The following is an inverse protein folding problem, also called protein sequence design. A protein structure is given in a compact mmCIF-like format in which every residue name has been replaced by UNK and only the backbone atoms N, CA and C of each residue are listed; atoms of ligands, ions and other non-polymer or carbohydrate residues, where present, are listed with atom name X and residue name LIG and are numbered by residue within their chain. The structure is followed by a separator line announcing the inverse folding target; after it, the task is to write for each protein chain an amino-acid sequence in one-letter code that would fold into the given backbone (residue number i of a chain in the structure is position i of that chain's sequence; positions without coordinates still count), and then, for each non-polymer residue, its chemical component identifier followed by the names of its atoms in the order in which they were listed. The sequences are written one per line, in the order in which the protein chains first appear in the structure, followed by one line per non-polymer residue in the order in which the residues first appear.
data_IF_571045694980
#
_entry.id   IF_571045694980
#
_cell.length_a   1.000
_cell.length_b   1.000
_cell.length_c   1.000
_cell.angle_alpha   90.00
_cell.angle_beta   90.00
_cell.angle_gamma   90.00
#
_symmetry.space_group_name_H-M   'P 1'
#
loop_
_entity.id
_entity.type
_entity.pdbx_description
1 polymer ?
#
# COMPACT_ATOMS: atom_id res chain seq x y z
N UNK A 1 13.57 16.81 3.24
CA UNK A 1 13.46 15.91 3.30
C UNK A 1 13.18 15.15 1.93
N UNK A 2 14.03 14.80 1.09
CA UNK A 2 14.47 13.96 -0.21
C UNK A 2 15.41 13.07 0.48
N UNK A 3 16.33 13.73 1.37
CA UNK A 3 17.46 12.82 1.77
C UNK A 3 17.22 11.59 2.84
N UNK A 4 15.71 11.99 3.61
CA UNK A 4 15.59 11.12 4.15
C UNK A 4 15.06 9.48 3.74
N UNK A 5 14.26 9.99 2.43
CA UNK A 5 13.78 8.53 1.77
C UNK A 5 14.65 7.92 1.21
N UNK A 6 15.83 8.71 0.67
CA UNK A 6 17.13 7.52 0.03
C UNK A 6 17.54 7.24 1.24
N UNK A 7 17.73 7.60 2.05
CA UNK A 7 18.56 7.12 3.26
C UNK A 7 18.24 5.85 3.61
N UNK A 8 16.62 5.88 4.20
CA UNK A 8 15.75 4.76 4.60
C UNK A 8 15.85 3.74 3.61
N UNK A 9 15.20 3.73 1.83
CA UNK A 9 15.48 2.79 0.71
C UNK A 9 16.73 2.18 1.11
N UNK A 10 18.30 3.37 1.16
CA UNK A 10 19.16 2.37 1.61
C UNK A 10 19.73 1.58 2.26
N UNK A 11 19.11 2.24 3.87
CA UNK A 11 18.85 0.94 4.64
C UNK A 11 18.57 -0.32 4.62
N UNK A 12 17.27 -0.36 4.28
CA UNK A 12 16.15 -1.19 3.70
C UNK A 12 16.69 -2.43 2.51
N UNK A 13 17.85 -1.29 2.14
CA UNK A 13 18.40 -2.48 0.91
C UNK A 13 17.44 -2.92 -0.87
N UNK A 14 16.73 -1.49 -0.44
CA UNK A 14 16.13 -1.44 -1.66
C UNK A 14 17.04 -0.95 -2.80
N UNK A 15 17.78 -1.67 -3.22
CA UNK A 15 19.00 -1.20 -4.32
C UNK A 15 18.37 -1.45 -5.48
N UNK A 16 19.29 -1.96 -7.01
CA UNK A 16 19.29 -1.21 -8.19
C UNK A 16 18.65 -2.96 -8.28
N UNK A 17 18.87 -4.22 -8.04
CA UNK A 17 18.25 -5.29 -8.14
C UNK A 17 17.43 -5.83 -7.64
N UNK A 18 16.80 -5.06 -6.50
CA UNK A 18 15.81 -4.96 -5.70
C UNK A 18 14.58 -4.19 -7.00
N UNK A 19 14.53 -3.28 -7.27
CA UNK A 19 14.42 -2.43 -8.08
C UNK A 19 13.86 -3.52 -9.47
N UNK A 20 15.18 -3.83 -9.88
CA UNK A 20 14.84 -4.37 -11.39
C UNK A 20 13.81 -5.61 -11.12
N UNK A 21 13.83 -6.35 -10.35
CA UNK A 21 12.94 -7.23 -9.32
C UNK A 21 12.16 -7.07 -9.60
N UNK A 22 11.16 -5.73 -8.89
CA UNK A 22 9.54 -5.30 -8.80
C UNK A 22 9.27 -5.20 -10.34
N UNK A 23 10.13 -4.45 -10.98
CA UNK A 23 9.90 -3.99 -12.37
C UNK A 23 9.59 -5.32 -13.16
N UNK A 24 9.97 -6.47 -13.02
CA UNK A 24 10.22 -7.41 -14.22
C UNK A 24 9.03 -8.24 -13.59
N UNK A 25 8.47 -8.54 -12.21
CA UNK A 25 7.56 -8.81 -11.13
C UNK A 25 6.11 -8.26 -11.90
N UNK A 26 5.96 -6.77 -12.03
CA UNK A 26 4.86 -6.29 -11.83
C UNK A 26 3.95 -6.65 -13.32
N UNK A 27 4.02 -7.01 -14.40
CA UNK A 27 3.25 -7.16 -15.49
C UNK A 27 2.78 -8.96 -14.84
N UNK A 28 3.49 -10.17 -14.27
CA UNK A 28 3.23 -11.05 -13.85
C UNK A 28 1.50 -10.96 -12.51
N UNK A 29 2.12 -10.07 -11.34
CA UNK A 29 1.23 -9.69 -10.76
C UNK A 29 -0.49 -8.93 -11.02
N UNK A 30 -0.05 -7.93 -11.85
CA UNK A 30 -1.25 -6.63 -11.94
C UNK A 30 -2.17 -7.44 -12.23
N UNK A 31 -2.63 -8.88 -12.82
CA UNK A 31 -3.88 -9.10 -13.63
C UNK A 31 -4.15 -9.57 -12.67
N UNK A 32 -3.58 -10.63 -11.36
CA UNK A 32 -3.99 -10.83 -10.04
C UNK A 32 -4.44 -9.68 -8.96
N UNK A 33 -4.06 -8.18 -9.09
CA UNK A 33 -4.08 -7.79 -8.10
C UNK A 33 -5.41 -7.46 -7.42
N UNK A 34 -6.81 -7.46 -8.51
CA UNK A 34 -8.12 -7.29 -7.98
C UNK A 34 -8.37 -8.66 -6.72
N UNK A 35 -8.10 -10.08 -7.54
CA UNK A 35 -8.09 -11.05 -6.58
C UNK A 35 -7.34 -11.32 -5.15
N UNK A 36 -6.08 -10.54 -5.15
CA UNK A 36 -5.96 -10.27 -4.01
C UNK A 36 -6.37 -9.18 -3.06
N UNK A 37 -6.73 -7.77 -3.36
CA UNK A 37 -7.41 -6.89 -2.40
C UNK A 37 -8.39 -7.67 -2.34
N UNK A 38 -9.65 -8.39 -3.13
CA UNK A 38 -10.79 -9.17 -2.76
C UNK A 38 -10.45 -10.16 -1.57
N UNK A 39 -9.37 -11.09 -1.67
CA UNK A 39 -8.84 -11.63 -0.50
C UNK A 39 -8.35 -10.61 0.89
N UNK A 40 -7.85 -9.64 0.95
CA UNK A 40 -7.85 -8.95 1.57
C UNK A 40 -9.14 -7.95 2.48
N UNK A 41 -9.88 -7.53 1.60
CA UNK A 41 -10.78 -7.02 1.78
C UNK A 41 -11.88 -8.03 2.30
N UNK A 42 -12.04 -9.36 2.02
CA UNK A 42 -12.50 -10.10 2.64
C UNK A 42 -12.40 -10.54 4.15
N UNK A 43 -11.27 -10.40 4.49
CA UNK A 43 -10.04 -10.64 5.89
C UNK A 43 -10.56 -9.45 6.84
N UNK A 44 -10.89 -8.30 6.30
CA UNK A 44 -11.52 -7.52 6.51
C UNK A 44 -12.62 -6.87 7.35
N UNK A 45 -13.62 -7.38 6.17
CA UNK A 45 -14.90 -7.22 7.02
C UNK A 45 -15.08 -8.55 7.54
N UNK A 46 -14.45 -9.68 7.78
CA UNK A 46 -14.71 -10.96 8.52
C UNK A 46 -14.14 -10.29 9.98
N UNK A 47 -13.07 -9.34 10.05
CA UNK A 47 -12.94 -8.82 11.52
C UNK A 47 -13.78 -7.62 11.90
N UNK A 48 -14.67 -8.28 12.63
CA UNK A 48 -15.38 -6.45 13.55
C UNK A 48 -14.65 -5.73 13.94
N UNK A 49 -13.59 -5.58 14.26
CA UNK A 49 -12.47 -4.63 14.82
C UNK A 49 -12.48 -3.74 13.64
N UNK A 50 -12.02 -4.41 12.48
CA UNK A 50 -11.64 -3.98 11.14
C UNK A 50 -12.61 -3.19 10.36
N UNK A 51 -13.91 -4.25 10.59
CA UNK A 51 -15.14 -3.71 9.66
C UNK A 51 -15.35 -2.37 10.59
N UNK A 52 -15.39 -2.06 11.36
CA UNK A 52 -15.96 -1.19 12.81
C UNK A 52 -15.39 0.40 11.98
N UNK A 53 -13.84 -0.04 11.27
CA UNK A 53 -13.24 1.24 11.00
C UNK A 53 -14.22 2.37 9.71
N UNK A 54 -14.95 1.81 9.30
CA UNK A 54 -15.73 1.81 7.58
C UNK A 54 -16.98 2.39 8.42
N UNK A 55 -17.05 3.37 7.29
CA UNK A 55 -18.69 3.78 7.88
C UNK A 55 -19.61 3.28 6.62
N UNK A 56 -19.05 3.22 5.65
CA UNK A 56 -19.86 2.17 4.46
C UNK A 56 -19.27 0.98 3.83
N UNK A 57 -19.97 0.60 2.89
CA UNK A 57 -19.40 -0.29 1.69
C UNK A 57 -18.50 0.78 0.81
N UNK A 58 -19.19 1.48 0.38
CA UNK A 58 -18.25 2.71 -0.83
C UNK A 58 -16.79 3.44 0.02
N UNK A 59 -17.04 3.00 1.39
CA UNK A 59 -15.65 4.05 2.16
C UNK A 59 -14.39 3.04 2.17
N UNK A 60 -15.00 1.19 1.89
CA UNK A 60 -14.18 0.49 2.01
C UNK A 60 -13.31 0.30 0.18
N UNK A 61 -14.84 0.49 -0.52
CA UNK A 61 -14.11 0.34 -2.01
C UNK A 61 -13.11 1.51 -2.10
N UNK A 62 -13.42 2.49 -2.22
CA UNK A 62 -12.58 3.74 -2.34
C UNK A 62 -10.90 3.45 -1.53
N UNK A 63 -11.08 3.00 -0.42
CA UNK A 63 -9.96 2.19 0.34
C UNK A 63 -9.10 0.98 -0.31
N UNK A 64 -9.82 0.71 -1.33
CA UNK A 64 -9.64 -1.03 -2.20
C UNK A 64 -8.76 -0.12 -3.16
N UNK A 65 -9.38 1.05 -3.77
CA UNK A 65 -8.92 1.53 -4.87
C UNK A 65 -7.56 2.42 -4.94
N UNK A 66 -7.60 2.96 -3.50
CA UNK A 66 -6.51 3.56 -2.82
C UNK A 66 -4.90 2.82 -2.53
N UNK A 67 -5.68 1.47 -2.09
CA UNK A 67 -4.42 0.43 -2.12
C UNK A 67 -3.94 0.40 -3.38
N UNK A 68 -4.97 -0.72 -4.34
CA UNK A 68 -4.64 -0.48 -5.52
C UNK A 68 -3.53 0.23 -6.70
N UNK A 69 -3.89 1.17 -6.47
CA UNK A 69 -3.33 2.53 -6.96
C UNK A 69 -1.89 2.50 -6.27
N UNK A 70 -1.66 2.54 -4.71
CA UNK A 70 -0.33 2.81 -3.79
C UNK A 70 0.33 1.31 -5.03
N UNK A 71 -0.07 0.30 -5.10
CA UNK A 71 0.83 -0.67 -5.06
C UNK A 71 1.51 -0.66 -6.61
N UNK A 72 0.13 -0.12 -7.43
CA UNK A 72 0.62 -1.11 -8.44
C UNK A 72 1.37 0.40 -9.50
N UNK A 73 1.16 1.32 -9.27
CA UNK A 73 1.75 2.63 -9.17
C UNK A 73 2.75 3.31 -9.06
N UNK A 74 3.30 2.81 -7.40
CA UNK A 74 4.38 3.03 -6.87
C UNK A 74 5.49 1.33 -6.74
N UNK A 75 4.88 0.77 -5.07
CA UNK A 75 5.81 0.06 -4.89
C UNK A 75 6.11 -1.05 -5.88
N UNK A 76 5.22 -1.58 -6.84
CA UNK A 76 5.36 -2.82 -7.59
C UNK A 76 6.59 -2.39 -8.93
N UNK A 77 6.67 -1.08 -9.05
CA UNK A 77 6.98 -0.03 -10.28
C UNK A 77 8.77 0.14 -9.51
N UNK A 78 9.08 -0.23 -8.09
CA UNK A 78 9.90 0.44 -7.40
C UNK A 78 10.32 1.78 -7.84
N UNK A 79 9.12 3.09 -7.60
CA UNK A 79 9.18 4.04 -7.96
C UNK A 79 8.53 4.93 -6.65
N UNK A 80 9.69 5.03 -6.13
CA UNK A 80 9.98 5.73 -4.83
C UNK A 80 10.44 6.89 -4.63
N UNK A 81 9.33 7.71 -5.16
CA UNK A 81 9.96 9.32 -5.06
C UNK A 81 9.16 9.78 -4.61
N UNK A 82 8.76 11.78 -4.50
CA UNK A 82 8.23 12.50 -3.41
C UNK A 82 6.50 11.77 -3.63
N UNK A 83 5.91 11.44 -4.92
CA UNK A 83 4.91 11.11 -5.15
C UNK A 83 4.41 9.76 -3.87
N UNK A 84 5.52 9.04 -4.06
CA UNK A 84 5.26 7.80 -3.19
C UNK A 84 5.26 8.10 -1.59
N UNK A 85 6.23 9.24 -1.49
CA UNK A 85 6.42 9.48 0.43
C UNK A 85 4.97 10.27 0.39
N UNK A 86 4.15 11.28 -0.62
CA UNK A 86 3.06 11.62 -0.06
C UNK A 86 2.13 11.02 0.24
N UNK A 87 2.31 9.84 -0.70
CA UNK A 87 1.02 8.75 -0.72
C UNK A 87 1.29 7.99 0.52
N UNK A 88 2.52 7.29 0.87
CA UNK A 88 2.74 6.68 1.62
C UNK A 88 2.34 7.99 3.10
N UNK A 89 2.70 8.83 3.44
CA UNK A 89 2.85 9.16 4.81
C UNK A 89 0.66 10.07 4.51
N UNK A 90 -0.01 9.88 3.91
CA UNK A 90 -1.08 10.40 3.91
C UNK A 90 -1.99 8.82 4.46
N UNK A 91 -1.44 7.74 3.97
CA UNK A 91 -1.98 6.31 3.91
C UNK A 91 -1.49 6.25 5.55
N UNK A 92 -0.54 6.08 6.20
CA UNK A 92 0.00 6.60 7.28
C UNK A 92 -0.65 7.16 8.72
N UNK A 93 -0.79 8.70 8.26
CA UNK A 93 -2.15 9.43 9.13
C UNK A 93 -3.07 9.35 8.88
N UNK A 94 -3.94 8.41 8.09
CA UNK A 94 -5.25 8.00 7.32
C UNK A 94 -5.86 6.86 8.82
N UNK A 95 -4.65 5.89 8.71
CA UNK A 95 -4.58 4.35 9.28
C UNK A 95 -4.18 5.64 10.99
N UNK A 96 -3.65 6.34 11.48
CA UNK A 96 -3.46 6.75 13.10
C UNK A 96 -4.74 7.63 13.14
N UNK A 97 -5.53 8.43 12.42
CA UNK A 97 -6.81 9.15 12.68
C UNK A 97 -7.91 8.02 12.38
N UNK A 98 -7.87 7.07 12.33
CA UNK A 98 -9.19 6.36 12.23
C UNK A 98 -8.99 4.94 13.61
N UNK A 99 -7.85 4.76 13.85
CA UNK A 99 -7.58 4.15 14.77
C UNK A 99 -7.09 2.37 14.22
N UNK A 100 -6.44 2.45 13.26
CA UNK A 100 -5.93 0.82 12.56
C UNK A 100 -5.11 0.58 13.87
N UNK A 101 -5.03 -0.74 14.34
CA UNK A 101 -3.89 -1.22 15.28
C UNK A 101 -3.13 -1.38 14.49
N UNK A 102 -2.21 -1.23 14.48
CA UNK A 102 -0.58 -1.56 13.39
C UNK A 102 -0.23 -2.93 14.01
N UNK A 103 -0.22 -3.68 14.41
CA UNK A 103 -0.44 -4.71 15.40
C UNK A 103 -0.96 -6.04 15.29
N UNK A 104 -2.00 -6.05 14.64
CA UNK A 104 -3.04 -7.20 14.07
C UNK A 104 -2.69 -7.49 13.14
#
# INVERSE_FOLDING_TARGET
MPMQLERWISFLQVDADTLATLRDFVSEIEPHFDSILDTFYSRVQDSEAAAALFTSSASMDRAREAQRFHWLAHVLRGRFDQEYLASARAIGQTHYRVGVDLMM
#
